data_IF_214671445078
#
_entry.id   IF_214671445078
#
_cell.length_a   1.000
_cell.length_b   1.000
_cell.length_c   1.000
_cell.angle_alpha   90.00
_cell.angle_beta   90.00
_cell.angle_gamma   90.00
#
_symmetry.space_group_name_H-M   'P 1'
#
loop_
_entity.id
_entity.type
_entity.pdbx_description
1 polymer ?
#
# COMPACT_ATOMS: atom_id res chain seq x y z
N UNK A 1 11.80 1.03 -8.35
CA UNK A 1 11.58 -0.16 -8.32
C UNK A 1 9.78 0.25 -7.15
N UNK A 2 8.84 -0.50 -7.61
CA UNK A 2 7.30 0.51 -7.52
C UNK A 2 7.55 -0.25 -5.81
N UNK A 3 6.64 0.25 -4.71
CA UNK A 3 6.53 0.37 -3.34
C UNK A 3 5.68 -0.81 -3.46
N UNK A 4 5.87 -2.08 -2.85
CA UNK A 4 5.27 -3.15 -2.61
C UNK A 4 4.46 -3.42 -1.30
N UNK A 5 3.06 -4.10 -1.22
CA UNK A 5 2.69 -4.17 -0.15
C UNK A 5 2.54 -6.12 0.21
N UNK A 6 3.28 -6.29 1.44
CA UNK A 6 3.42 -8.03 1.72
C UNK A 6 2.22 -8.79 2.18
N UNK A 7 1.23 -9.15 1.49
CA UNK A 7 0.04 -9.94 2.19
C UNK A 7 0.61 -10.92 3.02
N UNK A 8 0.26 -10.62 4.68
CA UNK A 8 0.74 -12.25 5.17
C UNK A 8 -0.89 -12.64 6.27
N UNK A 9 -0.97 -13.99 6.62
CA UNK A 9 -2.22 -13.91 7.36
C UNK A 9 -1.73 -15.73 7.99
N UNK A 10 -2.69 -16.28 8.81
CA UNK A 10 -2.52 -17.47 8.57
C UNK A 10 -2.89 -18.28 8.13
N UNK A 11 -2.85 -19.70 8.30
CA UNK A 11 -3.18 -20.32 7.33
C UNK A 11 -4.91 -20.83 7.25
N UNK A 12 -5.29 -20.51 6.14
CA UNK A 12 -6.85 -21.03 5.93
C UNK A 12 -7.67 -19.49 6.09
N UNK A 13 -6.93 -18.66 6.17
CA UNK A 13 -7.50 -16.67 6.47
C UNK A 13 -8.33 -16.45 4.87
N UNK A 14 -7.78 -17.17 3.63
CA UNK A 14 -8.53 -16.84 2.29
C UNK A 14 -7.24 -16.07 2.10
N UNK A 15 -6.28 -15.96 2.34
CA UNK A 15 -5.25 -14.77 1.56
C UNK A 15 -4.50 -15.65 0.37
N UNK A 16 -4.41 -17.12 -0.11
CA UNK A 16 -4.60 -17.54 -1.43
C UNK A 16 -5.68 -17.32 -1.94
N UNK A 17 -7.01 -17.11 -1.52
CA UNK A 17 -7.83 -17.03 -2.66
C UNK A 17 -7.94 -15.22 -2.85
N UNK A 18 -7.27 -14.56 -1.78
CA UNK A 18 -7.52 -13.10 -1.94
C UNK A 18 -6.44 -12.20 -3.36
N UNK A 19 -5.16 -13.31 -3.18
CA UNK A 19 -4.32 -13.23 -4.02
C UNK A 19 -4.71 -13.50 -5.40
N UNK A 20 -5.66 -14.67 -5.51
CA UNK A 20 -5.42 -14.97 -7.20
C UNK A 20 -6.73 -14.46 -7.43
N UNK A 21 -7.54 -13.45 -6.88
CA UNK A 21 -8.64 -12.07 -6.87
C UNK A 21 -7.78 -11.46 -7.68
N UNK A 22 -6.78 -10.97 -6.76
CA UNK A 22 -5.69 -9.82 -7.22
C UNK A 22 -4.87 -10.02 -8.85
N UNK A 23 -4.50 -11.29 -8.71
CA UNK A 23 -3.57 -11.75 -9.63
C UNK A 23 -4.49 -11.73 -11.19
N UNK A 24 -5.33 -12.77 -10.69
CA UNK A 24 -6.40 -12.46 -12.41
C UNK A 24 -6.43 -10.96 -12.39
N UNK A 25 -6.85 -10.19 -12.01
CA UNK A 25 -7.41 -9.09 -12.24
C UNK A 25 -5.99 -8.57 -13.01
N UNK A 26 -4.43 -8.11 -12.16
CA UNK A 26 -3.45 -8.14 -12.94
C UNK A 26 -3.30 -8.66 -14.97
N UNK A 27 -3.59 -9.92 -14.76
CA UNK A 27 -3.89 -10.35 -16.30
C UNK A 27 -4.95 -10.04 -17.26
N UNK A 28 -6.01 -9.44 -16.59
CA UNK A 28 -6.62 -8.31 -17.47
C UNK A 28 -6.50 -7.50 -17.93
N UNK A 29 -5.66 -6.75 -16.82
CA UNK A 29 -4.71 -5.06 -16.84
C UNK A 29 -3.42 -5.34 -17.89
N UNK A 30 -2.95 -6.62 -18.44
CA UNK A 30 -1.41 -6.45 -18.73
C UNK A 30 -0.96 -6.01 -20.16
N UNK A 31 -0.80 -4.35 -20.06
CA UNK A 31 -0.28 -3.90 -21.18
C UNK A 31 0.87 -3.44 -20.60
N UNK A 32 1.65 -3.57 -20.17
CA UNK A 32 2.63 -3.21 -19.17
C UNK A 32 4.26 -4.05 -19.69
N UNK A 33 4.73 -2.96 -20.97
CA UNK A 33 6.26 -3.69 -21.35
C UNK A 33 7.22 -3.60 -20.29
N UNK A 34 8.08 -3.97 -19.87
CA UNK A 34 8.91 -4.50 -19.12
C UNK A 34 8.83 -5.13 -17.67
N UNK A 35 7.43 -5.47 -17.21
CA UNK A 35 7.28 -6.11 -15.73
C UNK A 35 7.76 -7.75 -16.06
N UNK A 36 9.14 -8.15 -15.40
CA UNK A 36 9.03 -9.70 -15.42
C UNK A 36 7.96 -9.43 -14.06
N UNK A 37 6.71 -10.02 -14.36
CA UNK A 37 5.96 -10.75 -13.07
C UNK A 37 6.42 -12.01 -12.41
N UNK A 38 7.17 -11.52 -11.30
CA UNK A 38 6.82 -12.25 -10.12
C UNK A 38 5.94 -13.15 -10.23
N UNK A 39 6.08 -15.03 -9.98
CA UNK A 39 4.77 -15.55 -9.56
C UNK A 39 4.11 -15.19 -8.76
N UNK A 40 4.63 -14.23 -7.55
CA UNK A 40 4.11 -13.92 -6.31
C UNK A 40 3.80 -12.35 -6.40
N UNK A 41 3.31 -11.87 -7.19
CA UNK A 41 3.19 -10.43 -7.48
C UNK A 41 1.97 -10.27 -7.98
N UNK A 42 0.87 -9.56 -7.57
CA UNK A 42 -0.13 -9.07 -8.63
C UNK A 42 -0.16 -7.60 -8.12
N UNK A 43 -0.47 -7.21 -9.74
CA UNK A 43 -0.90 -5.63 -9.96
C UNK A 43 -1.94 -5.19 -9.77
N UNK A 44 -2.55 -4.67 -9.60
CA UNK A 44 -4.24 -4.25 -9.04
C UNK A 44 -4.21 -2.29 -9.79
N UNK A 45 -4.99 -2.15 -10.58
CA UNK A 45 -5.02 -0.63 -10.75
C UNK A 45 -5.95 -0.23 -9.81
N UNK A 46 -5.39 1.30 -9.50
CA UNK A 46 -6.48 2.45 -8.55
C UNK A 46 -7.58 2.63 -9.60
N UNK A 47 -8.34 2.80 -9.54
CA UNK A 47 -9.74 3.09 -9.48
C UNK A 47 -9.93 4.48 -9.76
N UNK A 48 -10.12 5.28 -10.39
CA UNK A 48 -9.70 6.75 -10.69
C UNK A 48 -10.45 7.51 -11.54
N UNK A 49 -11.67 7.57 -10.92
CA UNK A 49 -12.65 8.71 -12.23
C UNK A 49 -12.08 9.66 -12.82
N UNK A 50 -11.55 10.63 -12.50
CA UNK A 50 -10.82 11.77 -12.75
C UNK A 50 -10.33 11.50 -14.31
N UNK A 51 -9.32 9.88 -14.88
CA UNK A 51 -9.39 9.96 -15.91
C UNK A 51 -10.19 9.82 -16.99
N UNK A 52 -11.15 9.02 -16.46
CA UNK A 52 -12.27 9.10 -17.67
C UNK A 52 -13.09 10.56 -18.22
N UNK A 53 -13.18 11.27 -17.22
CA UNK A 53 -13.24 12.56 -17.11
C UNK A 53 -12.43 13.33 -17.94
N UNK A 54 -10.77 13.09 -17.97
CA UNK A 54 -9.84 13.67 -18.48
C UNK A 54 -10.03 13.16 -20.36
N UNK A 55 -10.06 11.69 -20.37
CA UNK A 55 -9.89 11.25 -21.46
C UNK A 55 -11.03 11.33 -22.13
N UNK A 56 -12.23 12.26 -22.03
CA UNK A 56 -13.54 12.59 -22.67
C UNK A 56 -12.79 14.16 -22.72
N UNK A 57 -13.04 14.88 -21.80
CA UNK A 57 -12.24 16.21 -22.76
C UNK A 57 -11.16 16.28 -23.51
N UNK A 58 -10.23 15.57 -23.75
CA UNK A 58 -9.37 15.67 -24.25
C UNK A 58 -8.72 14.55 -25.25
N UNK A 59 -10.28 13.85 -25.39
CA UNK A 59 -10.33 12.55 -26.49
C UNK A 59 -9.17 11.73 -26.53
N UNK A 60 -8.78 11.33 -25.21
CA UNK A 60 -8.17 10.36 -25.35
C UNK A 60 -8.34 9.03 -26.16
N UNK A 61 -6.99 8.33 -26.52
CA UNK A 61 -7.77 6.96 -27.13
C UNK A 61 -7.01 5.51 -25.60
N UNK A 62 -7.19 6.43 -24.98
CA UNK A 62 -6.21 5.59 -24.10
C UNK A 62 -6.52 5.65 -22.12
N UNK A 63 -6.80 5.16 -21.11
CA UNK A 63 -6.85 5.52 -20.02
C UNK A 63 -5.66 4.64 -19.32
N UNK A 64 -4.64 5.35 -18.78
CA UNK A 64 -3.47 4.52 -17.99
C UNK A 64 -3.89 4.82 -16.31
N UNK A 65 -4.49 3.93 -15.53
CA UNK A 65 -4.92 4.27 -14.39
C UNK A 65 -3.20 3.97 -13.54
N UNK A 66 -2.92 4.52 -12.44
CA UNK A 66 -1.96 4.25 -11.60
C UNK A 66 -2.36 3.26 -11.06
N UNK A 67 -0.92 1.96 -10.54
CA UNK A 67 -1.11 1.01 -9.75
C UNK A 67 -0.77 0.49 -8.35
N UNK A 68 -1.06 -0.63 -7.76
CA UNK A 68 -0.36 -0.87 -6.56
C UNK A 68 -0.03 -1.83 -6.72
N UNK A 69 0.82 -2.58 -6.30
CA UNK A 69 1.67 -3.98 -6.44
C UNK A 69 1.71 -4.76 -4.84
N UNK A 70 0.92 -5.98 -4.61
CA UNK A 70 0.98 -6.46 -3.57
C UNK A 70 1.55 -8.09 -4.28
N UNK A 71 2.01 -8.17 -2.79
CA UNK A 71 2.94 -9.58 -3.06
C UNK A 71 2.53 -10.77 -2.18
N UNK A 72 2.53 -11.80 -2.58
CA UNK A 72 2.38 -13.27 -1.93
C UNK A 72 3.17 -13.43 -1.11
N UNK A 73 3.12 -13.40 0.34
CA UNK A 73 4.38 -13.66 1.26
C UNK A 73 3.43 -15.22 1.76
N UNK A 74 4.23 -16.31 2.19
CA UNK A 74 3.92 -17.64 2.26
C UNK A 74 3.10 -17.47 3.70
N UNK A 75 2.13 -18.78 3.94
CA UNK A 75 1.31 -18.04 5.42
C UNK A 75 2.84 -18.07 6.74
N UNK A 76 2.37 -17.44 7.78
CA UNK A 76 3.03 -17.18 8.71
C UNK A 76 2.24 -18.35 9.69
N UNK A 77 3.71 -19.39 10.14
CA UNK A 77 3.22 -20.50 11.18
C UNK A 77 3.94 -20.15 12.30
N UNK A 78 3.77 -20.38 13.38
CA UNK A 78 4.12 -20.01 15.12
C UNK A 78 5.47 -20.82 14.73
N UNK A 79 6.05 -20.13 15.55
CA UNK A 79 8.00 -20.85 15.05
C UNK A 79 8.78 -20.08 14.23
N UNK A 80 8.18 -19.20 13.51
CA UNK A 80 8.84 -18.52 11.97
C UNK A 80 10.16 -17.76 12.63
N UNK A 81 10.13 -17.33 13.85
CA UNK A 81 11.40 -16.99 13.93
C UNK A 81 12.51 -17.74 14.75
N UNK A 82 12.09 -19.24 14.83
CA UNK A 82 12.75 -19.81 15.73
C UNK A 82 14.52 -19.94 14.69
N UNK A 83 14.69 -19.62 13.42
CA UNK A 83 15.80 -19.66 12.76
C UNK A 83 15.85 -20.90 11.97
N UNK A 84 15.45 -21.77 12.37
CA UNK A 84 15.21 -23.26 11.31
C UNK A 84 14.32 -23.17 10.42
N UNK A 85 14.63 -23.28 9.15
CA UNK A 85 13.87 -23.94 7.96
C UNK A 85 13.35 -23.03 6.94
N UNK A 86 12.13 -22.78 6.58
CA UNK A 86 11.42 -21.92 5.93
C UNK A 86 10.58 -20.79 6.27
N UNK A 87 10.67 -20.30 7.70
CA UNK A 87 9.95 -19.12 8.97
C UNK A 87 11.04 -17.87 7.88
N UNK A 88 12.71 -18.46 8.09
CA UNK A 88 13.36 -17.03 7.98
C UNK A 88 13.63 -16.15 6.37
N UNK A 89 13.15 -17.42 4.94
CA UNK A 89 13.13 -17.28 3.79
C UNK A 89 11.55 -15.98 3.63
N UNK A 90 10.56 -16.45 4.69
CA UNK A 90 8.93 -15.69 4.86
C UNK A 90 9.48 -14.50 5.41
N UNK A 91 10.22 -14.41 6.25
CA UNK A 91 11.12 -12.76 6.96
C UNK A 91 11.49 -12.02 5.85
N UNK A 92 12.30 -12.87 5.14
CA UNK A 92 13.41 -12.11 4.35
C UNK A 92 12.23 -11.19 2.86
N UNK A 93 11.31 -12.13 2.73
CA UNK A 93 10.26 -11.63 1.64
C UNK A 93 9.58 -10.31 2.13
N UNK A 94 9.30 -10.25 3.91
CA UNK A 94 8.46 -9.08 4.40
C UNK A 94 9.30 -7.77 4.49
N UNK A 95 10.96 -8.19 4.25
CA UNK A 95 11.79 -6.99 4.52
C UNK A 95 12.01 -6.31 3.51
N UNK A 96 11.42 -7.12 2.20
CA UNK A 96 11.43 -6.22 1.18
C UNK A 96 10.57 -5.68 0.55
N UNK A 97 8.94 -5.93 1.75
CA UNK A 97 7.81 -4.89 1.08
C UNK A 97 8.00 -3.48 1.81
N UNK A 98 7.18 -2.57 1.54
CA UNK A 98 7.12 -1.11 2.11
C UNK A 98 5.80 -1.34 3.03
N UNK A 99 4.88 -2.24 3.01
CA UNK A 99 4.17 -1.93 4.00
C UNK A 99 3.16 -4.10 3.78
N UNK A 100 2.73 -3.83 5.34
CA UNK A 100 2.05 -5.33 5.47
C UNK A 100 0.35 -4.86 5.39
N UNK A 101 0.09 -5.81 4.65
CA UNK A 101 -1.22 -6.35 4.46
C UNK A 101 -1.81 -7.91 5.52
N UNK A 102 -2.28 -7.67 6.40
CA UNK A 102 -2.54 -8.97 7.48
C UNK A 102 -3.32 -9.15 7.18
N UNK A 103 -4.15 -10.18 6.41
CA UNK A 103 -5.22 -11.23 6.27
C UNK A 103 -5.87 -11.65 7.45
N UNK A 104 -6.96 -11.44 7.91
CA UNK A 104 -7.67 -11.87 9.27
C UNK A 104 -9.01 -12.52 8.98
N UNK A 105 -9.21 -13.91 9.05
CA UNK A 105 -10.13 -14.42 9.37
C UNK A 105 -11.13 -13.80 10.04
N UNK A 106 -12.85 -13.62 9.95
CA UNK A 106 -13.91 -13.01 10.66
C UNK A 106 -15.45 -13.91 9.79
N UNK A 107 -14.87 -14.42 8.66
CA UNK A 107 -16.48 -15.14 8.24
C UNK A 107 -16.57 -16.95 9.27
N UNK A 108 -17.10 -17.05 9.23
CA UNK A 108 -18.09 -18.16 9.64
C UNK A 108 -17.91 -19.64 8.37
N UNK A 109 -17.37 -20.56 8.42
CA UNK A 109 -17.17 -21.53 7.44
C UNK A 109 -17.45 -23.23 7.86
N UNK A 110 -18.12 -24.15 7.89
CA UNK A 110 -17.85 -25.23 8.69
C UNK A 110 -17.06 -26.33 7.92
N UNK A 111 -16.65 -25.69 6.58
CA UNK A 111 -15.83 -26.61 5.99
C UNK A 111 -14.21 -26.04 5.84
N UNK A 112 -14.14 -24.76 6.69
CA UNK A 112 -12.98 -24.31 6.60
C UNK A 112 -12.45 -24.62 8.37
N UNK A 113 -11.52 -25.23 8.15
CA UNK A 113 -10.73 -25.42 9.67
C UNK A 113 -10.07 -24.33 10.38
N UNK A 114 -10.31 -23.79 11.11
CA UNK A 114 -8.87 -22.24 12.03
C UNK A 114 -8.31 -23.59 12.23
N UNK A 115 -6.84 -22.73 12.31
CA UNK A 115 -5.40 -23.60 12.98
C UNK A 115 -5.76 -23.82 14.39
N UNK A 116 -5.98 -22.70 15.24
CA UNK A 116 -6.66 -22.75 16.51
C UNK A 116 -7.73 -23.64 17.00
N UNK A 117 -8.72 -23.95 15.96
CA UNK A 117 -9.93 -24.18 16.27
C UNK A 117 -11.01 -23.63 16.84
N UNK A 118 -10.98 -22.36 16.89
CA UNK A 118 -11.81 -21.18 16.97
C UNK A 118 -11.22 -20.38 16.29
N UNK A 119 -12.26 -19.31 15.61
CA UNK A 119 -11.96 -18.35 14.98
C UNK A 119 -12.13 -17.05 16.10
N UNK A 120 -10.46 -16.37 16.00
CA UNK A 120 -10.30 -15.13 16.87
C UNK A 120 -9.24 -13.98 16.63
N UNK A 121 -9.93 -13.63 16.02
CA UNK A 121 -9.41 -12.24 15.22
C UNK A 121 -7.93 -11.37 15.99
N UNK A 122 -8.13 -11.30 17.36
CA UNK A 122 -7.23 -10.82 18.12
C UNK A 122 -5.87 -12.04 18.53
N UNK A 123 -6.14 -13.34 18.74
CA UNK A 123 -5.10 -14.48 18.63
C UNK A 123 -4.46 -14.22 17.53
N UNK A 124 -4.93 -14.29 16.14
CA UNK A 124 -4.26 -14.34 15.19
C UNK A 124 -3.59 -13.09 14.51
N UNK A 125 -4.05 -12.40 15.47
CA UNK A 125 -2.78 -11.02 15.09
C UNK A 125 -1.95 -11.02 16.17
N UNK A 126 -2.33 -11.42 17.48
CA UNK A 126 -1.03 -11.43 17.99
C UNK A 126 0.08 -12.69 18.13
N UNK A 127 -1.15 -13.74 17.43
CA UNK A 127 0.30 -14.96 16.25
C UNK A 127 1.33 -14.50 15.49
N UNK A 128 0.82 -13.42 14.49
CA UNK A 128 1.94 -12.63 13.73
C UNK A 128 2.32 -12.16 13.86
N UNK A 129 1.96 -11.01 15.15
CA UNK A 129 2.44 -9.80 15.65
C UNK A 129 3.86 -10.10 16.46
N UNK A 130 3.71 -11.25 17.46
CA UNK A 130 4.58 -11.47 18.11
C UNK A 130 5.74 -12.54 16.97
N UNK A 131 5.83 -13.35 16.26
CA UNK A 131 7.16 -13.87 15.06
C UNK A 131 7.27 -12.50 14.14
N UNK A 132 6.66 -10.98 13.86
CA UNK A 132 7.62 -10.26 13.57
C UNK A 132 8.57 -9.48 14.56
N UNK A 133 8.21 -9.73 15.55
CA UNK A 133 8.58 -8.47 16.74
C UNK A 133 9.55 -9.54 17.50
N UNK A 134 9.53 -10.74 17.53
CA UNK A 134 10.54 -11.85 17.97
C UNK A 134 11.73 -11.55 17.15
N UNK A 135 11.51 -11.47 15.38
CA UNK A 135 12.25 -11.58 14.39
C UNK A 135 13.00 -9.76 14.67
N UNK A 136 12.68 -9.25 14.87
CA UNK A 136 13.38 -7.47 15.14
C UNK A 136 13.75 -7.43 16.35
N UNK A 137 13.51 -8.42 17.51
CA UNK A 137 14.59 -8.33 18.69
C UNK A 137 15.41 -9.25 18.44
N UNK A 138 15.60 -10.48 17.68
CA UNK A 138 16.80 -10.93 17.13
C UNK A 138 17.79 -9.47 16.37
N UNK A 139 17.21 -8.77 15.54
CA UNK A 139 17.86 -7.69 14.43
C UNK A 139 18.32 -7.35 15.77
N UNK A 140 17.88 -6.45 17.41
CA UNK A 140 18.22 -5.69 17.75
C UNK A 140 19.48 -6.28 18.96
N UNK A 141 19.44 -7.16 19.53
CA UNK A 141 20.10 -7.89 20.14
C UNK A 141 21.51 -8.22 19.01
N UNK A 142 21.33 -7.92 17.80
CA UNK A 142 22.62 -8.41 17.11
C UNK A 142 23.49 -6.76 16.86
N UNK A 143 22.24 -5.54 16.75
CA UNK A 143 23.13 -4.33 16.14
C UNK A 143 23.24 -3.74 17.19
N UNK A 144 22.59 -3.68 18.43
CA UNK A 144 22.98 -3.02 20.12
C UNK A 144 24.68 -3.22 20.17
N UNK A 145 24.77 -3.91 20.58
CA UNK A 145 26.39 -3.95 21.53
C UNK A 145 27.38 -3.98 20.23
N UNK A 146 27.14 -4.11 18.92
CA UNK A 146 28.38 -3.09 17.80
C UNK A 146 28.08 -1.90 17.64
N UNK A 147 26.65 -1.47 17.94
CA UNK A 147 26.62 0.05 17.84
C UNK A 147 26.97 1.09 19.55
N UNK A 148 26.76 0.24 20.14
CA UNK A 148 27.54 0.39 21.43
C UNK A 148 29.07 0.78 21.94
N UNK A 149 29.43 -0.46 20.96
CA UNK A 149 31.10 0.23 20.79
C UNK A 149 31.49 1.33 20.43
N UNK A 150 30.70 1.34 19.00
CA UNK A 150 30.95 2.26 18.03
C UNK A 150 30.78 3.15 19.07
N UNK A 151 29.74 3.80 19.75
CA UNK A 151 29.61 5.10 20.21
C UNK A 151 30.74 4.89 21.26
N UNK A 152 31.07 4.13 21.98
CA UNK A 152 32.14 4.45 23.27
C UNK A 152 33.63 4.80 22.60
N UNK A 153 33.87 4.37 21.46
CA UNK A 153 34.92 4.63 20.33
C UNK A 153 34.75 6.39 19.94
N UNK A 154 33.46 7.22 19.95
CA UNK A 154 33.01 8.03 19.32
C UNK A 154 32.78 7.81 17.80
N UNK A 155 32.62 6.84 17.36
CA UNK A 155 32.60 6.47 15.81
C UNK A 155 30.88 6.03 15.40
N UNK A 156 30.19 6.16 16.12
CA UNK A 156 28.21 6.16 16.32
C UNK A 156 27.93 6.96 16.89
N UNK A 157 26.07 7.04 16.58
CA UNK A 157 25.60 7.88 16.72
C UNK A 157 24.85 7.63 18.14
N UNK A 158 25.33 8.49 19.09
CA UNK A 158 24.34 8.10 20.66
C UNK A 158 22.99 8.32 20.73
N UNK A 159 22.80 8.86 19.82
CA UNK A 159 20.81 9.26 19.37
C UNK A 159 20.35 7.86 18.59
N UNK A 160 21.22 7.51 17.40
CA UNK A 160 20.94 6.13 17.21
C UNK A 160 20.55 4.69 17.91
N UNK A 161 22.00 4.98 18.98
CA UNK A 161 21.78 3.77 19.97
C UNK A 161 20.53 4.05 21.07
N UNK A 162 20.18 5.32 21.17
CA UNK A 162 18.96 5.62 22.50
C UNK A 162 18.06 5.24 21.71
N UNK A 163 17.36 5.55 20.21
CA UNK A 163 16.33 4.78 19.29
C UNK A 163 16.39 3.16 19.23
N UNK A 164 17.46 2.38 19.07
CA UNK A 164 17.52 1.19 19.11
C UNK A 164 16.90 0.47 20.51
N UNK A 165 17.81 1.35 21.67
CA UNK A 165 17.12 0.71 23.21
C UNK A 165 15.67 1.34 23.16
N UNK A 166 15.15 2.16 22.73
CA UNK A 166 13.92 2.45 23.20
C UNK A 166 12.82 1.43 22.32
N UNK A 167 13.26 1.15 20.97
CA UNK A 167 12.42 -0.18 20.04
C UNK A 167 12.57 -1.17 20.53
N UNK A 168 14.16 -1.83 21.37
CA UNK A 168 14.07 -3.23 22.23
C UNK A 168 12.95 -2.83 23.33
N UNK A 169 12.76 -1.65 24.01
CA UNK A 169 12.04 -2.09 25.33
C UNK A 169 10.53 -2.23 24.63
N UNK A 170 10.00 -1.44 23.48
CA UNK A 170 9.03 -1.21 23.17
C UNK A 170 8.60 -3.39 22.31
N UNK A 171 9.74 -3.66 21.34
CA UNK A 171 9.07 -4.94 21.64
C UNK A 171 9.04 -5.88 22.43
N UNK A 172 9.70 -5.52 23.32
CA UNK A 172 10.16 -6.72 24.69
C UNK A 172 9.20 -6.44 25.57
N UNK A 173 8.01 -5.38 25.66
CA UNK A 173 6.50 -5.31 25.84
C UNK A 173 5.67 -5.81 24.96
N UNK A 174 5.60 -6.64 23.98
CA UNK A 174 4.61 -7.50 22.94
C UNK A 174 4.22 -6.50 21.92
N UNK A 175 4.27 -5.09 21.70
CA UNK A 175 3.89 -4.31 20.94
C UNK A 175 4.49 -3.93 19.46
N UNK A 176 4.07 -3.32 18.57
CA UNK A 176 4.56 -3.68 17.07
C UNK A 176 5.28 -2.07 17.19
N UNK A 177 6.73 -1.72 16.85
CA UNK A 177 6.94 -0.41 16.26
C UNK A 177 6.48 0.51 15.59
N UNK A 178 5.33 0.46 14.77
CA UNK A 178 4.43 1.21 14.16
C UNK A 178 3.37 1.42 15.10
N UNK A 179 2.87 0.52 16.02
CA UNK A 179 1.91 1.01 16.87
C UNK A 179 1.98 1.80 18.19
N UNK A 180 3.36 1.45 18.47
CA UNK A 180 4.12 2.63 19.53
C UNK A 180 4.81 4.08 18.83
N UNK A 181 5.06 3.72 17.89
CA UNK A 181 5.22 5.25 17.31
C UNK A 181 5.44 6.48 17.51
N UNK A 182 3.71 6.64 17.21
CA UNK A 182 2.98 7.88 17.72
C UNK A 182 3.14 7.99 19.24
N UNK A 183 2.47 7.34 19.94
CA UNK A 183 2.60 7.58 21.28
C UNK A 183 3.63 7.61 22.44
N UNK A 184 4.72 7.16 22.05
CA UNK A 184 5.83 7.00 22.46
C UNK A 184 6.74 8.08 21.67
N UNK A 185 6.13 8.50 20.81
CA UNK A 185 7.42 9.48 20.11
C UNK A 185 8.65 8.88 19.75
N UNK A 186 8.86 7.37 19.64
CA UNK A 186 9.77 6.72 18.64
C UNK A 186 10.93 7.35 17.43
N UNK A 187 11.71 7.78 17.37
CA UNK A 187 12.44 8.00 16.64
C UNK A 187 13.05 7.29 15.36
N UNK A 188 11.70 6.75 14.21
CA UNK A 188 11.41 5.85 13.89
C UNK A 188 12.96 6.14 12.46
N UNK A 189 13.16 7.42 12.24
CA UNK A 189 14.17 7.80 11.47
C UNK A 189 15.57 7.27 11.54
N UNK A 190 16.22 7.14 12.94
CA UNK A 190 17.20 6.63 13.54
C UNK A 190 17.11 4.76 13.54
N UNK A 191 15.54 4.08 12.86
CA UNK A 191 15.58 2.66 12.89
C UNK A 191 15.65 2.13 11.47
N UNK A 192 15.72 3.43 10.71
CA UNK A 192 15.46 3.02 9.00
C UNK A 192 16.35 2.25 9.00
N UNK A 193 17.68 2.48 8.70
CA UNK A 193 18.87 1.30 8.57
C UNK A 193 18.38 -0.20 8.37
N UNK A 194 18.13 -0.42 10.03
CA UNK A 194 17.97 -1.87 10.80
C UNK A 194 16.08 -2.63 9.43
N UNK A 195 15.59 -1.57 9.08
CA UNK A 195 14.59 -2.20 8.39
C UNK A 195 13.63 -3.07 9.10
N UNK A 196 13.27 -2.74 10.21
CA UNK A 196 12.57 -3.44 11.26
C UNK A 196 11.17 -3.81 10.44
N UNK A 197 10.55 -4.92 10.51
CA UNK A 197 9.57 -5.39 10.15
C UNK A 197 8.57 -4.99 10.47
N UNK A 198 8.34 -4.59 12.21
CA UNK A 198 6.92 -4.33 12.87
C UNK A 198 7.08 -2.57 12.70
N UNK A 199 7.99 -1.83 12.24
CA UNK A 199 8.21 -0.58 12.00
C UNK A 199 7.87 -0.43 10.52
N UNK A 200 7.38 -1.13 9.64
CA UNK A 200 6.94 -0.50 8.17
C UNK A 200 5.15 -0.41 8.64
N UNK A 201 4.15 0.02 7.72
CA UNK A 201 3.13 0.20 7.79
C UNK A 201 2.02 -0.52 7.81
N UNK A 202 0.72 -1.01 8.77
CA UNK A 202 0.09 -2.17 8.97
C UNK A 202 -0.99 -1.68 7.89
N UNK A 203 -1.65 -2.94 7.23
CA UNK A 203 -3.73 -2.51 6.77
C UNK A 203 -4.38 -4.28 7.33
N UNK A 204 -4.93 -3.69 8.16
CA UNK A 204 -5.61 -4.94 8.42
C UNK A 204 -7.15 -5.26 7.16
N UNK A 205 -6.47 -6.56 6.63
CA UNK A 205 -7.38 -7.03 5.66
C UNK A 205 -8.38 -8.63 6.61
N UNK A 206 -9.96 -7.71 7.31
CA UNK A 206 -10.67 -8.97 7.68
C UNK A 206 -11.51 -9.35 6.20
N UNK A 207 -11.48 -11.03 6.38
CA UNK A 207 -12.30 -11.29 5.26
C UNK A 207 -13.26 -11.83 6.16
N UNK A 208 -13.99 -11.46 5.38
CA UNK A 208 -15.31 -11.64 6.00
C UNK A 208 -17.10 -11.73 5.35
N UNK A 209 -17.50 -12.71 5.71
CA UNK A 209 -18.82 -13.29 5.27
C UNK A 209 -19.72 -11.82 5.48
N UNK A 210 -20.64 -12.19 4.54
CA UNK A 210 -22.51 -11.05 4.84
C UNK A 210 -22.64 -11.08 6.08
N UNK A 211 -22.78 -11.87 6.89
CA UNK A 211 -22.86 -11.06 8.17
C UNK A 211 -22.31 -10.19 8.99
N UNK A 212 -20.91 -10.56 8.90
CA UNK A 212 -20.13 -9.53 9.73
C UNK A 212 -20.23 -7.88 8.12
N UNK A 213 -20.32 -8.13 6.86
CA UNK A 213 -20.29 -7.21 5.69
C UNK A 213 -21.50 -6.24 6.00
N UNK A 214 -22.60 -7.07 6.16
CA UNK A 214 -23.95 -5.74 6.33
C UNK A 214 -24.43 -5.42 7.95
N UNK A 215 -22.94 -5.88 9.04
CA UNK A 215 -23.26 -5.74 10.51
C UNK A 215 -22.02 -4.28 10.89
N UNK A 216 -22.76 -3.25 10.88
CA UNK A 216 -22.10 -1.79 11.01
C UNK A 216 -21.58 -1.84 12.26
N UNK A 217 -21.94 -2.96 13.79
CA UNK A 217 -21.56 -2.82 15.12
C UNK A 217 -20.29 -3.29 14.97
N UNK A 218 -20.40 -5.00 14.26
CA UNK A 218 -19.19 -6.43 14.30
C UNK A 218 -18.44 -4.72 13.62
N UNK A 219 -18.23 -4.87 12.22
CA UNK A 219 -17.12 -3.95 11.43
C UNK A 219 -16.67 -2.66 12.74
N UNK A 220 -17.06 -1.83 13.43
CA UNK A 220 -16.84 -0.71 14.34
C UNK A 220 -15.88 -1.52 15.60
N UNK A 221 -16.75 -3.14 16.55
CA UNK A 221 -15.45 -3.91 16.98
C UNK A 221 -14.57 -3.59 16.81
N UNK A 222 -14.09 -4.80 15.12
CA UNK A 222 -13.25 -5.00 14.62
C UNK A 222 -12.05 -3.90 13.99
N UNK A 223 -13.03 -2.85 13.84
CA UNK A 223 -11.86 -1.74 13.47
C UNK A 223 -11.29 -1.42 14.67
N UNK A 224 -11.75 -0.88 15.46
CA UNK A 224 -11.33 -1.05 17.09
C UNK A 224 -10.20 -1.57 17.36
N UNK A 225 -10.16 -2.62 17.29
CA UNK A 225 -9.02 -3.82 17.29
C UNK A 225 -7.99 -3.11 17.22
N UNK A 226 -7.95 -2.50 15.76
CA UNK A 226 -6.72 -2.32 14.95
C UNK A 226 -6.26 -0.82 14.87
N UNK A 227 -7.16 0.38 15.77
CA UNK A 227 -7.09 1.43 15.52
C UNK A 227 -5.61 1.66 16.64
N UNK A 228 -4.55 2.55 15.72
CA UNK A 228 -5.04 3.76 14.61
C UNK A 228 -4.69 3.25 13.11
N UNK A 229 -4.32 1.82 13.03
CA UNK A 229 -4.03 1.00 11.37
C UNK A 229 -5.45 1.13 11.02
N UNK A 230 -4.81 1.22 9.91
CA UNK A 230 -6.32 0.84 8.71
C UNK A 230 -6.72 -0.29 8.65
N UNK A 231 -7.84 -0.37 8.39
CA UNK A 231 -8.64 -1.61 7.88
C UNK A 231 -9.33 -1.54 6.47
N UNK A 232 -9.70 -2.94 6.27
CA UNK A 232 -10.10 -3.48 4.98
C UNK A 232 -10.54 -4.49 5.24
N UNK A 233 -12.50 -4.27 4.97
CA UNK A 233 -13.52 -5.49 4.58
C UNK A 233 -14.09 -5.49 3.60
N UNK A 234 -13.16 -7.45 3.19
CA UNK A 234 -13.73 -8.00 1.80
C UNK A 234 -14.65 -8.96 2.19
N UNK A 235 -15.04 -9.97 1.34
CA UNK A 235 -15.17 -10.97 0.72
C UNK A 235 -14.32 -11.78 -0.19
N UNK A 236 -13.44 -12.31 0.41
CA UNK A 236 -12.36 -13.04 -0.87
C UNK A 236 -13.04 -13.93 -2.04
N UNK A 237 -14.09 -14.44 -1.16
CA UNK A 237 -14.62 -15.51 -2.13
C UNK A 237 -15.43 -14.44 -3.29
N UNK A 238 -16.15 -13.55 -2.93
CA UNK A 238 -16.74 -12.64 -3.58
C UNK A 238 -16.17 -11.83 -4.65
N UNK A 239 -14.63 -11.41 -4.39
CA UNK A 239 -13.55 -10.76 -4.86
C UNK A 239 -13.69 -11.56 -6.23
N UNK A 240 -13.24 -13.09 -5.71
CA UNK A 240 -12.47 -14.11 -6.40
C UNK A 240 -13.52 -14.02 -7.70
N UNK A 241 -14.93 -13.86 -7.36
CA UNK A 241 -16.43 -14.42 -8.25
C UNK A 241 -16.29 -13.21 -9.25
N UNK A 242 -16.32 -12.40 -8.94
CA UNK A 242 -16.03 -10.64 -9.78
C UNK A 242 -15.06 -10.59 -10.65
N UNK A 243 -13.96 -10.99 -10.39
CA UNK A 243 -12.88 -11.24 -11.18
C UNK A 243 -13.05 -12.13 -12.32
N UNK A 244 -14.28 -12.97 -12.53
CA UNK A 244 -14.28 -13.50 -13.87
C UNK A 244 -15.43 -13.15 -14.46
N UNK A 245 -16.19 -12.09 -14.16
CA UNK A 245 -17.34 -11.60 -14.58
C UNK A 245 -16.78 -10.59 -15.65
N UNK A 246 -17.85 -9.93 -16.15
CA UNK A 246 -17.85 -8.71 -17.39
C UNK A 246 -17.64 -7.60 -16.07
N UNK A 247 -17.38 -6.31 -16.62
CA UNK A 247 -17.75 -5.18 -15.57
C UNK A 247 -19.37 -4.52 -15.40
N UNK A 248 -20.33 -5.09 -16.20
CA UNK A 248 -21.33 -4.83 -16.39
C UNK A 248 -22.42 -6.15 -15.60
N UNK A 249 -21.51 -7.09 -15.28
CA UNK A 249 -21.84 -8.31 -14.49
C UNK A 249 -21.78 -8.18 -13.43
N UNK A 250 -20.29 -7.53 -12.73
CA UNK A 250 -19.38 -7.37 -11.75
C UNK A 250 -20.53 -6.59 -10.73
N UNK A 251 -20.95 -5.30 -11.66
CA UNK A 251 -21.46 -4.13 -11.33
C UNK A 251 -22.62 -4.41 -10.88
N UNK A 252 -23.57 -5.64 -11.57
CA UNK A 252 -24.84 -6.08 -10.98
C UNK A 252 -24.68 -6.93 -10.08
N UNK A 253 -23.25 -7.47 -9.48
CA UNK A 253 -23.50 -8.03 -8.53
C UNK A 253 -23.28 -7.59 -6.98
N UNK A 254 -22.16 -6.65 -7.33
CA UNK A 254 -21.85 -5.90 -6.41
C UNK A 254 -22.89 -4.90 -5.65
N UNK A 255 -24.20 -4.43 -6.45
CA UNK A 255 -25.44 -3.61 -6.26
C UNK A 255 -26.22 -4.91 -5.49
N UNK A 256 -26.34 -5.39 -6.09
CA UNK A 256 -26.94 -7.23 -4.91
C UNK A 256 -26.46 -7.22 -3.92
N UNK A 257 -25.24 -7.14 -3.31
CA UNK A 257 -24.64 -7.22 -2.43
C UNK A 257 -24.73 -6.16 -1.27
N UNK A 258 -25.27 -4.66 -2.32
CA UNK A 258 -25.31 -3.27 -1.17
C UNK A 258 -23.76 -2.92 -1.35
N UNK A 259 -22.92 -3.12 -2.29
CA UNK A 259 -21.34 -2.26 -2.10
C UNK A 259 -21.32 -1.43 -2.95
N UNK A 260 -20.81 -0.15 -3.14
CA UNK A 260 -20.56 0.83 -4.64
C UNK A 260 -19.18 0.45 -5.20
N UNK A 261 -18.46 -0.53 -4.70
CA UNK A 261 -16.69 -0.73 -4.68
C UNK A 261 -16.45 -1.93 -4.64
N UNK A 262 -15.87 -3.29 -5.22
CA UNK A 262 -14.83 -4.04 -4.89
C UNK A 262 -14.34 -4.14 -3.65
N UNK A 263 -14.02 -4.49 -2.65
CA UNK A 263 -13.23 -5.01 -1.81
C UNK A 263 -11.59 -4.85 -2.14
N UNK A 264 -11.18 -5.31 -3.42
CA UNK A 264 -10.20 -5.31 -4.42
C UNK A 264 -9.26 -3.79 -4.40
N UNK A 265 -10.58 -3.16 -4.78
CA UNK A 265 -10.41 -1.48 -5.33
C UNK A 265 -10.34 -0.95 -4.19
N UNK A 266 -11.08 -0.93 -2.67
CA UNK A 266 -11.09 -0.16 -1.25
C UNK A 266 -9.33 -0.54 -1.04
N UNK A 267 -8.89 -2.19 -0.97
CA UNK A 267 -7.97 -2.60 -0.78
C UNK A 267 -6.54 -1.67 -1.32
N UNK A 268 -6.61 -1.65 -2.98
CA UNK A 268 -5.52 -1.14 -3.82
C UNK A 268 -5.92 0.65 -3.13
N UNK A 269 -6.83 1.13 -3.02
CA UNK A 269 -7.01 2.37 -2.75
C UNK A 269 -5.88 2.82 -1.06
N UNK A 270 -6.43 1.89 -0.01
CA UNK A 270 -6.12 2.35 1.41
C UNK A 270 -4.64 1.97 1.16
N UNK A 271 -3.79 0.95 0.59
CA UNK A 271 -2.71 0.57 0.19
C UNK A 271 -1.72 1.69 -0.57
N UNK A 272 -2.26 2.24 -1.36
CA UNK A 272 -1.90 3.91 -2.15
C UNK A 272 -0.98 4.53 -1.28
N UNK A 273 -2.85 4.72 0.05
CA UNK A 273 -2.25 5.54 0.42
C UNK A 273 -1.73 5.35 1.95
N UNK A 274 -1.74 4.39 2.39
CA UNK A 274 -0.65 3.63 3.65
C UNK A 274 1.10 3.58 3.14
N UNK A 275 1.10 3.59 1.45
CA UNK A 275 2.25 3.83 1.16
C UNK A 275 2.92 5.10 0.86
N UNK A 276 1.59 6.15 1.60
CA UNK A 276 2.85 7.65 0.91
C UNK A 276 2.46 7.88 -0.36
N UNK A 277 1.46 7.37 -0.94
CA UNK A 277 1.79 7.99 -2.67
C UNK A 277 0.38 8.66 -2.58
N UNK A 278 0.46 9.66 -3.82
CA UNK A 278 -0.10 10.27 -4.09
C UNK A 278 -0.25 10.15 -6.29
N UNK A 279 -0.91 11.05 -6.77
CA UNK A 279 -1.44 10.80 -8.29
C UNK A 279 -0.91 12.30 -8.67
N UNK A 280 -0.17 12.59 -9.92
CA UNK A 280 -0.67 13.74 -11.07
C UNK A 280 -1.07 13.23 -11.59
N UNK A 281 -1.65 13.53 -12.94
CA UNK A 281 -2.17 13.58 -14.35
C UNK A 281 -2.10 14.05 -15.30
N UNK A 282 -1.87 13.60 -16.13
CA UNK A 282 -1.47 13.80 -17.30
C UNK A 282 -2.28 13.43 -18.84
N UNK A 283 -2.48 14.68 -19.33
CA UNK A 283 -4.37 13.95 -20.40
C UNK A 283 -3.85 14.63 -21.85
N UNK A 284 -4.34 13.85 -22.84
CA UNK A 284 -4.30 14.43 -24.27
C UNK A 284 -4.47 13.16 -25.30
N UNK A 285 -4.35 13.48 -26.76
CA UNK A 285 -5.35 12.71 -27.95
C UNK A 285 -4.84 11.37 -27.57
N UNK A 286 -3.65 11.24 -27.01
CA UNK A 286 -2.94 9.59 -27.23
C UNK A 286 -3.81 8.49 -25.86
N UNK A 287 -3.14 9.86 -24.70
CA UNK A 287 -3.54 9.06 -23.29
C UNK A 287 -3.75 9.80 -22.27
N UNK A 288 -5.14 9.28 -21.66
CA UNK A 288 -4.58 10.05 -20.08
C UNK A 288 -4.43 8.92 -19.28
N UNK A 289 -3.52 9.27 -18.13
CA UNK A 289 -2.68 8.85 -17.48
C UNK A 289 -2.41 9.64 -16.13
N UNK A 290 -2.79 8.54 -15.10
CA UNK A 290 -1.90 8.80 -13.67
C UNK A 290 -0.60 8.27 -13.20
N UNK A 291 -0.20 9.23 -13.17
CA UNK A 291 1.34 8.82 -12.23
C UNK A 291 1.80 8.77 -11.17
N UNK A 292 1.83 7.83 -10.46
CA UNK A 292 2.10 7.80 -9.17
C UNK A 292 3.51 7.88 -8.64
N UNK A 293 3.94 8.94 -7.78
CA UNK A 293 4.31 9.44 -6.78
C UNK A 293 4.25 9.68 -5.31
N UNK A 294 5.66 10.08 -4.44
CA UNK A 294 5.58 10.24 -3.52
C UNK A 294 4.44 11.41 -3.01
N UNK A 295 4.01 11.45 -1.67
CA UNK A 295 3.68 12.34 -0.90
C UNK A 295 4.57 13.93 -0.71
N UNK A 296 4.69 14.67 -1.04
CA UNK A 296 6.09 15.79 -1.24
C UNK A 296 6.99 15.70 -2.02
N UNK A 297 7.03 14.73 -2.82
CA UNK A 297 7.44 15.15 -4.42
C UNK A 297 7.60 16.34 -4.80
N UNK A 298 8.65 16.78 -5.31
CA UNK A 298 8.56 18.19 -6.48
C UNK A 298 8.45 17.92 -7.95
N UNK A 299 8.26 19.53 -8.46
CA UNK A 299 7.93 18.85 -9.64
C UNK A 299 8.77 18.32 -10.70
N UNK A 300 10.12 18.75 -10.12
CA UNK A 300 11.16 17.88 -10.98
C UNK A 300 11.24 16.70 -10.95
N UNK A 301 11.18 16.24 -9.71
CA UNK A 301 11.20 14.61 -9.19
C UNK A 301 9.85 13.96 -9.88
N UNK A 302 8.73 14.47 -10.09
CA UNK A 302 7.68 13.97 -10.76
C UNK A 302 8.06 13.90 -12.33
N UNK A 303 8.50 14.67 -12.54
CA UNK A 303 8.68 14.65 -14.06
C UNK A 303 9.63 13.59 -14.42
N UNK A 304 10.31 13.16 -13.23
CA UNK A 304 11.77 12.07 -13.79
C UNK A 304 10.82 10.62 -13.99
N UNK A 305 10.08 10.75 -13.06
CA UNK A 305 8.62 9.31 -12.91
C UNK A 305 8.28 9.21 -14.31
N UNK A 306 8.42 10.15 -15.51
CA UNK A 306 7.97 9.78 -16.73
C UNK A 306 9.07 9.42 -17.58
N UNK A 307 10.68 9.76 -17.39
CA UNK A 307 11.95 9.62 -17.71
C UNK A 307 12.93 10.49 -16.92
N UNK A 308 14.35 10.30 -17.11
CA UNK A 308 14.86 10.79 -15.94
C UNK A 308 15.55 11.53 -16.60
N UNK A 309 15.49 11.63 -17.71
CA UNK A 309 15.68 13.63 -18.58
C UNK A 309 15.03 14.90 -18.57
N UNK A 310 13.94 14.59 -18.02
CA UNK A 310 12.91 14.99 -17.70
C UNK A 310 13.07 15.79 -16.54
N UNK A 311 13.91 15.26 -15.41
CA UNK A 311 14.67 15.56 -14.06
C UNK A 311 15.64 16.54 -14.25
N UNK A 312 16.67 15.96 -15.26
CA UNK A 312 17.84 16.45 -15.74
C UNK A 312 17.76 17.67 -16.18
N UNK A 313 16.85 17.62 -17.43
CA UNK A 313 16.26 18.94 -17.75
C UNK A 313 15.03 19.56 -17.61
N UNK A 314 14.74 19.45 -16.40
CA UNK A 314 13.46 20.16 -16.24
C UNK A 314 13.63 21.59 -15.82
N UNK A 315 12.91 22.30 -16.75
CA UNK A 315 12.47 23.53 -16.84
C UNK A 315 11.79 24.23 -16.05
N UNK A 316 10.15 23.65 -16.48
CA UNK A 316 9.58 24.67 -15.15
C UNK A 316 8.14 23.38 -15.61
N UNK A 317 6.56 23.47 -15.00
CA UNK A 317 5.73 22.90 -14.87
C UNK A 317 4.60 23.49 -15.37
N UNK A 318 3.50 23.51 -16.24
CA UNK A 318 2.68 24.08 -16.34
C UNK A 318 1.59 23.17 -15.83
N UNK A 319 0.85 23.86 -14.93
CA UNK A 319 0.11 22.84 -13.94
C UNK A 319 -1.27 23.62 -13.82
N UNK A 320 -2.41 22.90 -13.38
CA UNK A 320 -4.20 23.57 -13.42
C UNK A 320 -4.12 22.03 -12.54
N UNK A 321 -4.87 22.54 -11.21
CA UNK A 321 -5.73 21.40 -10.78
C UNK A 321 -6.46 20.46 -11.01
N UNK A 322 -7.24 19.45 -10.83
CA UNK A 322 -8.52 18.93 -11.58
C UNK A 322 -9.52 19.75 -11.47
N UNK A 323 -9.68 20.12 -10.20
CA UNK A 323 -10.77 20.62 -9.88
C UNK A 323 -11.03 21.69 -10.79
N UNK A 324 -10.20 22.81 -10.55
CA UNK A 324 -10.01 24.07 -11.74
C UNK A 324 -10.21 23.71 -13.02
N UNK A 325 -9.92 22.46 -13.30
CA UNK A 325 -10.04 22.43 -15.06
C UNK A 325 -11.28 21.89 -15.10
N UNK A 326 -11.79 20.93 -14.18
CA UNK A 326 -13.15 20.47 -14.36
C UNK A 326 -14.08 21.72 -13.95
N UNK A 327 -13.71 22.92 -13.14
CA UNK A 327 -14.92 23.91 -13.17
C UNK A 327 -14.65 24.76 -14.35
N UNK A 328 -13.24 24.98 -15.03
CA UNK A 328 -13.43 25.79 -16.52
C UNK A 328 -13.68 25.41 -17.46
N UNK A 329 -13.78 23.67 -17.67
CA UNK A 329 -14.50 22.74 -18.86
C UNK A 329 -13.44 22.75 -20.10
N UNK A 330 -12.27 23.93 -20.04
CA UNK A 330 -11.22 23.40 -20.98
C UNK A 330 -10.00 23.52 -20.59
N UNK A 331 -9.16 23.52 -20.91
CA UNK A 331 -7.61 23.80 -20.48
C UNK A 331 -7.73 25.21 -21.16
N UNK A 332 -8.23 25.97 -22.38
CA UNK A 332 -8.02 27.47 -22.93
C UNK A 332 -8.58 28.31 -22.01
N UNK A 333 -10.16 28.13 -21.31
CA UNK A 333 -10.55 28.26 -20.53
C UNK A 333 -9.91 28.27 -18.67
N UNK A 334 -9.07 27.37 -18.42
CA UNK A 334 -8.77 27.42 -17.09
C UNK A 334 -7.58 28.41 -17.38
N UNK A 335 -6.87 28.65 -18.37
CA UNK A 335 -5.87 29.47 -18.94
C UNK A 335 -6.08 31.23 -19.00
N UNK A 336 -7.18 31.14 -19.40
CA UNK A 336 -8.06 32.19 -19.78
C UNK A 336 -8.64 32.84 -18.44
N UNK A 337 -8.83 31.42 -17.44
CA UNK A 337 -9.29 32.56 -15.84
C UNK A 337 -8.25 32.65 -15.29
N UNK A 338 -7.21 32.37 -15.57
CA UNK A 338 -5.63 32.49 -14.56
C UNK A 338 -5.55 31.22 -13.62
N UNK A 339 -5.76 30.08 -14.10
CA UNK A 339 -5.99 29.13 -13.20
C UNK A 339 -5.31 27.92 -13.37
N UNK A 340 -4.62 28.06 -14.51
CA UNK A 340 -2.96 27.88 -15.04
C UNK A 340 -1.77 28.05 -14.88
N UNK A 341 -0.88 27.31 -13.83
CA UNK A 341 0.38 27.89 -13.10
C UNK A 341 1.73 27.19 -13.90
N UNK A 342 2.39 28.53 -14.12
CA UNK A 342 3.77 27.59 -14.43
C UNK A 342 4.95 28.17 -13.16
N UNK A 343 4.62 26.34 -12.72
CA UNK A 343 5.26 26.27 -11.60
C UNK A 343 7.27 25.72 -11.64
N UNK A 344 8.11 25.90 -10.70
CA UNK A 344 9.07 26.17 -10.79
C UNK A 344 9.56 24.78 -9.83
N UNK A 345 11.20 24.40 -9.66
CA UNK A 345 11.60 23.29 -9.28
C UNK A 345 11.15 22.97 -7.57
N UNK A 346 10.80 24.17 -6.91
CA UNK A 346 10.83 23.94 -5.15
C UNK A 346 9.29 23.47 -5.37
N UNK A 347 8.12 23.80 -6.64
CA UNK A 347 7.36 23.24 -6.26
C UNK A 347 6.60 21.39 -5.99
N UNK A 348 6.11 21.78 -4.89
CA UNK A 348 5.46 20.21 -4.16
C UNK A 348 4.33 20.17 -4.91
N UNK A 349 4.64 18.84 -5.82
CA UNK A 349 2.83 18.12 -6.30
C UNK A 349 2.19 18.08 -5.61
N UNK A 350 0.95 18.38 -5.93
CA UNK A 350 -0.84 18.43 -5.16
C UNK A 350 -1.22 16.82 -5.97
N UNK A 351 -2.00 16.09 -4.94
CA UNK A 351 -2.74 14.90 -5.79
C UNK A 351 -3.84 15.74 -6.54
N UNK A 352 -3.87 14.63 -7.87
CA UNK A 352 -4.83 15.64 -9.32
C UNK A 352 -4.27 16.13 -9.92
N UNK A 353 -2.98 16.94 -9.42
CA UNK A 353 -2.38 18.18 -10.51
C UNK A 353 -2.45 17.68 -12.07
N UNK A 354 -3.29 18.03 -12.90
CA UNK A 354 -2.98 17.98 -14.10
C UNK A 354 -1.33 18.44 -14.77
N UNK A 355 -0.65 18.26 -15.55
CA UNK A 355 0.71 18.27 -15.34
C UNK A 355 1.43 18.56 -16.96
N UNK A 356 1.72 19.73 -17.63
CA UNK A 356 2.55 19.64 -18.95
C UNK A 356 4.13 20.23 -18.49
N UNK A 357 5.09 19.04 -18.66
CA UNK A 357 6.47 19.48 -18.03
C UNK A 357 7.21 19.94 -19.39
N UNK A 358 7.85 21.48 -18.89
CA UNK A 358 8.81 21.80 -19.80
C UNK A 358 10.09 21.26 -19.53
N UNK A 359 10.88 20.52 -20.43
CA UNK A 359 12.48 20.30 -20.61
C UNK A 359 13.08 20.50 -21.58
N UNK A 360 14.39 20.60 -21.14
CA UNK A 360 15.35 20.77 -22.32
C UNK A 360 15.94 19.53 -22.61
N UNK A 361 16.31 18.91 -23.30
CA UNK A 361 16.80 17.67 -24.20
C UNK A 361 18.34 17.61 -24.14
#
# INVERSE_FOLDING_TARGET
MALTIGIVGLPNVGKSTLFNALTRNTVLAANYPFATIEPNVGVVNLPDERLDRLAEMFGSQKIVPATVSFVDIAGIVKGASEGEGLGNQFLANIREAHAIAQVIRVFDDPDVVHVDGKIDPASDMETINTELILADLQTLENAIPKLEKQVKIKKGSPEQLAAYQAAEKVLAEGRTIFEAAGPEKLDTDNLRELNLLTAKPFIYVFNADEGVLSSPERQAELEALVAPAQCVFLDAKLEADLVELSEEEAREMLEMEGQDESGLDKLARVGFSTLGLQTYLTAGPKEARAWTINQGDTAPKAAGVIHSDFERGFIKAEIVSYDDLMAAGSMADAKAAGKVRMEGKEYVMQDGDVVEFRFNV
#
